data_IF_947631911579
#
_entry.id   IF_947631911579
#
_cell.length_a   1.000
_cell.length_b   1.000
_cell.length_c   1.000
_cell.angle_alpha   90.00
_cell.angle_beta   90.00
_cell.angle_gamma   90.00
#
_symmetry.space_group_name_H-M   'P 1'
#
loop_
_entity.id
_entity.type
_entity.pdbx_description
1 polymer ?
#
# COMPACT_ATOMS: atom_id res chain seq x y z
N UNK A 1 39.67 10.93 -0.65
CA UNK A 1 38.27 10.00 0.35
C UNK A 1 36.68 10.36 0.14
N UNK A 2 36.31 11.93 -0.30
CA UNK A 2 35.04 11.94 -1.04
C UNK A 2 34.81 11.25 -1.99
N UNK A 3 35.04 10.55 -3.00
CA UNK A 3 34.65 10.08 -4.20
C UNK A 3 34.62 8.52 -3.91
N UNK A 4 34.78 7.42 -2.75
CA UNK A 4 34.57 6.36 -2.45
C UNK A 4 33.25 6.30 -1.83
N UNK A 5 32.40 7.38 -1.54
CA UNK A 5 30.84 7.08 -1.00
C UNK A 5 29.76 7.64 -1.75
N UNK A 6 30.59 8.25 -2.71
CA UNK A 6 29.33 8.17 -4.58
C UNK A 6 29.30 6.43 -4.94
N UNK A 7 29.25 5.43 -3.97
CA UNK A 7 28.71 4.22 -4.25
C UNK A 7 28.02 2.98 -3.06
N UNK A 8 27.35 3.93 -2.07
CA UNK A 8 26.81 3.65 -0.81
C UNK A 8 25.58 3.11 -0.86
N UNK A 9 25.37 2.01 -1.77
CA UNK A 9 24.08 1.22 -2.44
C UNK A 9 23.53 1.23 -0.53
N UNK A 10 22.50 1.35 -0.37
CA UNK A 10 21.67 1.24 1.03
C UNK A 10 22.03 0.05 1.10
N UNK A 11 22.47 -0.47 2.12
CA UNK A 11 22.88 -1.52 3.26
C UNK A 11 21.41 -2.70 3.07
N UNK A 12 20.00 -2.18 3.07
CA UNK A 12 18.87 -2.85 2.98
C UNK A 12 18.32 -2.85 1.44
N UNK A 13 17.54 -4.08 1.09
CA UNK A 13 16.68 -3.83 0.01
C UNK A 13 15.08 -2.90 0.43
N UNK A 14 14.66 -3.14 1.57
CA UNK A 14 13.23 -2.42 1.55
C UNK A 14 12.81 -2.80 2.81
N UNK A 15 12.22 -1.80 3.38
CA UNK A 15 11.10 -1.32 4.30
C UNK A 15 10.09 -1.17 3.81
N UNK A 16 9.06 -1.63 4.69
CA UNK A 16 7.65 -1.71 4.69
C UNK A 16 6.94 -1.23 6.09
N UNK A 17 6.68 -0.09 6.41
CA UNK A 17 6.62 1.03 7.35
C UNK A 17 4.73 0.91 7.48
N UNK A 18 4.49 -0.30 8.30
CA UNK A 18 2.99 0.01 8.82
C UNK A 18 2.79 -0.20 10.02
N UNK A 19 1.39 -1.21 10.74
CA UNK A 19 0.57 -0.80 11.78
C UNK A 19 0.06 0.14 12.37
N UNK A 20 -0.93 0.21 13.21
CA UNK A 20 -1.42 0.84 13.77
C UNK A 20 -2.08 1.81 12.54
N UNK A 21 -1.88 3.18 12.73
CA UNK A 21 -1.93 4.30 11.46
C UNK A 21 -0.19 4.62 12.06
N UNK A 22 0.52 4.05 10.85
CA UNK A 22 2.22 5.03 10.68
C UNK A 22 2.12 6.25 10.68
N UNK A 23 1.22 7.20 10.23
CA UNK A 23 1.59 8.49 9.87
C UNK A 23 0.94 9.32 11.27
N UNK A 24 0.62 8.43 12.32
CA UNK A 24 0.89 9.14 13.28
C UNK A 24 1.81 8.94 14.32
N UNK A 25 2.66 8.23 14.13
CA UNK A 25 4.10 8.46 14.94
C UNK A 25 5.39 8.74 13.84
N UNK A 26 5.09 8.10 12.10
CA UNK A 26 6.17 8.67 11.60
C UNK A 26 6.35 10.54 11.94
N UNK A 27 7.68 10.39 11.76
CA UNK A 27 7.81 12.42 11.30
C UNK A 27 9.26 12.15 10.51
N UNK A 28 9.42 12.95 9.85
CA UNK A 28 10.29 13.88 8.96
C UNK A 28 12.18 13.41 9.40
N UNK A 29 12.37 13.53 10.50
CA UNK A 29 13.42 12.99 10.72
C UNK A 29 13.52 11.32 10.79
N UNK A 30 12.51 10.77 11.12
CA UNK A 30 13.05 9.17 10.87
C UNK A 30 13.09 8.66 9.72
N UNK A 31 11.76 9.23 8.94
CA UNK A 31 11.84 8.83 7.34
C UNK A 31 13.11 9.19 7.10
N UNK A 32 13.87 10.49 6.91
CA UNK A 32 15.11 10.74 6.28
C UNK A 32 15.97 10.04 6.84
N UNK A 33 15.94 9.22 7.77
CA UNK A 33 17.07 8.75 8.08
C UNK A 33 16.68 7.14 7.28
N UNK A 34 15.81 6.66 7.76
CA UNK A 34 15.45 5.43 7.27
C UNK A 34 15.43 5.10 5.48
N UNK A 35 15.36 6.33 5.10
CA UNK A 35 15.17 6.23 3.32
C UNK A 35 16.97 6.53 3.18
N UNK A 36 17.85 6.69 3.79
CA UNK A 36 19.23 6.46 3.81
C UNK A 36 19.74 5.21 3.73
N UNK A 37 19.02 3.89 4.61
CA UNK A 37 19.49 2.78 5.09
C UNK A 37 18.33 1.88 4.00
N UNK A 38 17.66 2.16 3.45
CA UNK A 38 16.61 1.33 2.72
C UNK A 38 16.55 1.95 0.90
N UNK A 39 16.64 0.83 0.24
CA UNK A 39 16.49 1.20 -1.30
C UNK A 39 15.17 1.28 -1.83
N UNK A 40 14.05 0.92 -0.90
CA UNK A 40 12.96 1.09 -0.92
C UNK A 40 11.95 1.03 0.08
N UNK A 41 11.17 1.73 0.52
CA UNK A 41 10.29 1.95 1.64
C UNK A 41 8.93 2.46 1.19
N UNK A 42 7.96 1.42 1.73
CA UNK A 42 6.21 1.39 1.64
C UNK A 42 6.09 1.89 2.88
N UNK A 43 5.02 2.70 2.45
CA UNK A 43 4.33 3.26 4.27
C UNK A 43 2.66 2.77 3.72
N UNK A 44 2.63 1.53 4.33
CA UNK A 44 1.16 1.39 4.69
C UNK A 44 0.10 2.16 5.71
N UNK A 45 -0.74 2.91 4.74
CA UNK A 45 -1.96 3.92 5.76
C UNK A 45 -2.72 3.50 5.08
N UNK A 46 -4.12 3.89 6.10
CA UNK A 46 -5.20 4.10 6.49
C UNK A 46 -5.85 4.99 5.06
N UNK A 47 -5.12 5.90 5.36
CA UNK A 47 -5.46 7.81 4.50
C UNK A 47 -5.97 8.36 5.15
N UNK A 48 -6.17 8.43 6.54
CA UNK A 48 -7.09 9.31 7.54
C UNK A 48 -6.30 10.28 8.13
N UNK A 49 -4.82 9.63 7.87
CA UNK A 49 -4.10 11.01 8.14
C UNK A 49 -3.57 11.91 6.95
N UNK A 50 -3.21 13.01 6.45
CA UNK A 50 -2.44 13.58 5.69
C UNK A 50 -1.11 13.48 5.53
N UNK A 51 -0.18 12.77 4.56
CA UNK A 51 1.28 12.86 4.71
C UNK A 51 1.43 14.34 4.29
N UNK A 52 2.26 14.84 4.85
CA UNK A 52 2.70 16.44 5.05
C UNK A 52 4.30 16.45 5.01
N UNK A 53 5.13 15.50 4.99
CA UNK A 53 6.24 15.26 4.73
C UNK A 53 6.80 15.39 3.54
N UNK A 54 8.34 15.70 3.44
CA UNK A 54 9.08 15.60 2.51
C UNK A 54 8.94 14.44 1.67
N UNK A 55 8.87 13.95 0.86
CA UNK A 55 8.41 12.16 -0.28
C UNK A 55 9.94 12.30 -0.87
N UNK A 56 11.02 11.68 0.13
CA UNK A 56 11.88 11.11 -0.65
C UNK A 56 11.71 10.02 -1.56
N UNK A 57 12.39 10.19 -3.10
CA UNK A 57 12.03 9.10 -4.27
C UNK A 57 11.85 7.90 -4.43
N UNK A 58 12.90 7.30 -2.97
CA UNK A 58 12.24 5.60 -2.94
C UNK A 58 11.33 5.63 -1.86
N UNK A 59 10.73 6.51 -1.53
CA UNK A 59 9.67 6.33 -0.48
C UNK A 59 8.48 6.20 -1.19
N UNK A 60 7.49 5.70 -1.01
CA UNK A 60 6.20 5.03 -1.32
C UNK A 60 4.95 5.62 -0.64
N UNK A 61 3.93 5.62 -0.93
CA UNK A 61 2.23 5.44 -0.40
C UNK A 61 1.41 4.77 -0.81
N UNK A 62 1.70 3.37 0.15
CA UNK A 62 0.09 2.53 0.10
C UNK A 62 -0.99 2.95 0.62
N UNK A 63 -1.68 3.44 0.43
CA UNK A 63 -3.44 3.54 0.86
C UNK A 63 -4.18 2.35 0.92
N UNK A 64 -4.50 2.19 1.54
CA UNK A 64 -5.40 0.85 2.17
C UNK A 64 -7.03 1.46 3.09
N UNK A 65 -8.14 2.56 2.04
CA UNK A 65 -8.78 3.40 3.09
C UNK A 65 -10.14 2.26 3.57
N UNK A 66 -10.29 2.58 4.92
CA UNK A 66 -11.13 2.19 5.38
C UNK A 66 -12.33 2.80 5.88
N UNK A 67 -12.19 4.12 5.43
CA UNK A 67 -13.37 5.16 5.66
C UNK A 67 -13.53 6.26 4.22
N UNK A 68 -15.13 6.41 3.82
CA UNK A 68 -14.88 7.28 3.01
C UNK A 68 -14.33 9.02 3.06
N UNK A 69 -13.65 9.04 4.36
CA UNK A 69 -13.02 10.14 4.40
C UNK A 69 -11.72 9.90 4.01
N UNK A 70 -10.99 10.04 3.10
CA UNK A 70 -9.71 9.93 2.56
C UNK A 70 -8.80 10.86 2.30
N UNK A 71 -7.97 11.52 3.61
CA UNK A 71 -7.12 12.59 3.67
C UNK A 71 -6.01 12.88 3.23
N UNK A 72 -5.42 11.58 2.79
CA UNK A 72 -4.37 11.46 1.78
C UNK A 72 -4.76 11.46 0.05
N UNK A 73 -3.98 12.59 -0.52
CA UNK A 73 -4.52 12.58 -1.65
C UNK A 73 -3.15 12.15 -2.71
N UNK A 74 -1.98 11.68 -2.01
CA UNK A 74 -0.61 11.89 -2.98
C UNK A 74 -0.29 10.21 -2.80
N UNK A 75 -1.52 9.41 -2.90
CA UNK A 75 -0.99 7.93 -2.54
C UNK A 75 -0.09 7.79 -3.82
N UNK A 76 0.84 6.34 -4.08
CA UNK A 76 1.00 5.89 -5.18
C UNK A 76 0.40 4.89 -5.27
N UNK A 77 -0.11 3.89 -4.93
CA UNK A 77 -1.13 3.16 -5.20
C UNK A 77 -2.32 3.08 -4.06
N UNK A 78 -3.73 2.71 -4.53
CA UNK A 78 -4.88 2.81 -3.67
C UNK A 78 -5.01 1.57 -3.67
N UNK A 79 -5.28 0.73 -2.46
CA UNK A 79 -5.77 -1.31 -2.25
C UNK A 79 -6.85 -1.10 -1.63
N UNK A 80 -7.73 -1.24 -2.63
CA UNK A 80 -9.19 -1.59 -1.71
C UNK A 80 -9.82 -2.93 -1.86
N UNK A 81 -9.97 -3.49 -0.27
CA UNK A 81 -10.63 -4.78 -0.18
C UNK A 81 -12.19 -5.21 -0.56
N UNK A 82 -12.15 -6.56 -1.10
CA UNK A 82 -13.01 -6.76 -1.93
C UNK A 82 -13.87 -8.04 -0.76
N UNK A 83 -15.41 -8.16 -0.53
CA UNK A 83 -16.43 -6.70 -1.06
C UNK A 83 -16.58 -5.78 0.34
N UNK A 84 -15.67 -6.17 1.26
CA UNK A 84 -15.98 -4.70 2.44
C UNK A 84 -16.09 -3.15 2.61
N UNK A 85 -15.23 -3.23 1.27
CA UNK A 85 -15.07 -1.78 0.62
C UNK A 85 -15.24 -1.05 -0.23
N UNK A 86 -15.52 -2.05 -1.12
CA UNK A 86 -15.87 -2.03 -2.70
C UNK A 86 -17.22 -0.59 -2.99
N UNK A 87 -17.66 0.09 -1.84
CA UNK A 87 -18.43 1.31 -2.05
C UNK A 87 -17.38 2.31 -2.32
N UNK A 88 -15.81 2.25 -1.50
CA UNK A 88 -14.66 3.37 -1.52
C UNK A 88 -13.98 3.31 -2.90
N UNK A 89 -15.06 2.14 -4.04
CA UNK A 89 -13.60 2.32 -5.44
C UNK A 89 -14.05 3.55 -5.70
N UNK A 90 -15.64 3.89 -6.28
CA UNK A 90 -15.44 5.45 -6.55
C UNK A 90 -15.04 6.92 -6.11
N UNK A 91 -14.89 6.49 -4.62
CA UNK A 91 -13.62 7.40 -4.49
C UNK A 91 -12.33 7.49 -4.57
N UNK A 92 -11.32 6.41 -4.24
CA UNK A 92 -10.71 6.22 -4.87
C UNK A 92 -10.01 6.67 -6.71
N UNK A 93 -11.26 6.26 -7.48
CA UNK A 93 -11.31 6.59 -8.77
C UNK A 93 -11.11 7.61 -8.73
N UNK A 94 -11.46 8.92 -7.81
CA UNK A 94 -12.18 10.24 -8.15
C UNK A 94 -10.82 11.04 -7.34
N UNK A 95 -10.27 10.40 -6.43
CA UNK A 95 -8.89 10.80 -5.73
C UNK A 95 -7.70 10.94 -6.94
N UNK A 96 -7.67 9.88 -7.69
CA UNK A 96 -6.57 9.06 -8.32
C UNK A 96 -6.28 10.35 -9.87
N UNK A 97 -5.27 11.17 -9.61
CA UNK A 97 -4.42 11.54 -10.45
C UNK A 97 -3.40 10.39 -11.14
N UNK A 98 -3.42 9.63 -12.13
CA UNK A 98 -3.55 8.32 -12.76
C UNK A 98 -2.70 7.61 -11.94
N UNK A 99 -3.54 7.27 -10.42
CA UNK A 99 -3.16 6.09 -9.33
C UNK A 99 -3.24 4.76 -9.81
N UNK A 100 -2.68 3.75 -8.75
CA UNK A 100 -3.12 2.73 -9.56
C UNK A 100 -3.66 2.07 -8.45
N UNK A 101 -5.03 1.70 -8.91
CA UNK A 101 -5.85 0.58 -8.00
C UNK A 101 -6.08 -0.72 -7.89
N UNK A 102 -4.94 -1.01 -6.71
CA UNK A 102 -5.21 -2.37 -6.45
C UNK A 102 -6.45 -3.19 -5.80
N UNK A 103 -7.08 -3.90 -6.17
CA UNK A 103 -8.42 -4.97 -5.57
C UNK A 103 -7.64 -5.96 -4.59
N UNK A 104 -8.16 -6.19 -3.17
CA UNK A 104 -7.96 -7.47 -2.31
C UNK A 104 -8.76 -8.13 -2.09
N UNK A 105 -8.63 -9.15 -2.24
CA UNK A 105 -10.41 -9.92 -1.64
C UNK A 105 -10.13 -10.01 0.02
N UNK A 106 -10.54 -10.03 0.80
CA UNK A 106 -11.21 -10.16 2.15
C UNK A 106 -10.89 -11.88 2.07
N UNK A 107 -10.14 -12.07 3.17
CA UNK A 107 -9.57 -13.56 3.29
C UNK A 107 -10.64 -14.36 4.22
N UNK A 108 -11.39 -15.07 4.10
CA UNK A 108 -12.19 -15.67 5.47
C UNK A 108 -11.79 -17.05 5.44
N UNK A 109 -11.12 -17.63 5.97
CA UNK A 109 -10.91 -18.95 6.46
C UNK A 109 -9.92 -19.64 5.90
N UNK A 110 -9.26 -19.05 4.98
CA UNK A 110 -8.28 -19.83 4.35
C UNK A 110 -8.48 -18.95 2.86
N UNK A 111 -7.43 -19.36 2.10
CA UNK A 111 -7.29 -19.26 0.50
C UNK A 111 -8.16 -20.40 0.08
N UNK A 112 -8.18 -21.56 0.66
CA UNK A 112 -9.22 -23.15 -0.39
C UNK A 112 -10.62 -22.55 0.14
N UNK A 113 -11.08 -21.59 1.22
CA UNK A 113 -12.11 -21.41 1.69
C UNK A 113 -13.08 -21.04 0.45
N UNK A 114 -14.12 -21.49 0.07
CA UNK A 114 -15.58 -20.96 -0.77
C UNK A 114 -15.61 -19.48 -0.78
N UNK A 115 -15.80 -18.66 0.16
CA UNK A 115 -16.19 -17.42 0.42
C UNK A 115 -14.80 -16.70 -0.12
N UNK A 116 -13.61 -16.90 0.90
CA UNK A 116 -12.16 -16.07 -0.44
C UNK A 116 -12.19 -16.47 -2.09
N UNK A 117 -12.52 -17.56 -1.83
CA UNK A 117 -12.41 -18.08 -3.69
C UNK A 117 -13.57 -17.04 -4.34
N UNK A 118 -15.04 -16.97 -3.69
CA UNK A 118 -15.40 -15.84 -4.58
C UNK A 118 -15.22 -14.64 -4.56
N UNK A 119 -14.62 -13.93 -3.13
CA UNK A 119 -13.93 -12.70 -3.22
C UNK A 119 -12.74 -12.63 -4.02
N UNK A 120 -11.97 -13.79 -4.82
CA UNK A 120 -10.88 -13.82 -5.15
C UNK A 120 -11.59 -13.44 -7.17
N UNK A 121 -13.06 -13.71 -7.46
CA UNK A 121 -13.63 -13.82 -8.32
C UNK A 121 -14.20 -12.51 -8.78
N UNK A 122 -14.84 -12.09 -7.73
CA UNK A 122 -15.23 -9.96 -7.63
C UNK A 122 -13.52 -9.70 -8.00
N UNK A 123 -12.89 -9.51 -7.18
CA UNK A 123 -11.15 -9.34 -7.57
C UNK A 123 -11.46 -9.35 -9.25
N UNK A 124 -11.25 -10.41 -9.34
CA UNK A 124 -10.75 -10.86 -10.65
C UNK A 124 -11.54 -10.16 -12.19
N UNK A 125 -12.80 -10.10 -12.00
CA UNK A 125 -13.82 -9.56 -12.57
C UNK A 125 -13.60 -7.80 -12.76
N UNK A 126 -13.56 -7.31 -11.51
CA UNK A 126 -12.99 -6.27 -11.79
C UNK A 126 -11.95 -5.86 -12.35
N UNK A 127 -10.45 -6.76 -11.86
CA UNK A 127 -9.34 -6.30 -12.85
C UNK A 127 -9.70 -6.27 -14.28
N UNK A 128 -10.46 -6.86 -14.70
CA UNK A 128 -11.04 -7.21 -16.35
C UNK A 128 -11.64 -6.17 -16.56
N UNK A 129 -13.10 -5.45 -15.87
CA UNK A 129 -13.46 -4.71 -16.14
C UNK A 129 -13.10 -3.36 -15.85
N UNK A 130 -12.02 -2.76 -15.14
CA UNK A 130 -11.94 -1.88 -14.98
C UNK A 130 -10.17 -1.48 -14.88
N UNK A 131 -9.34 -2.52 -15.30
CA UNK A 131 -7.90 -1.98 -15.50
C UNK A 131 -7.37 -2.48 -14.07
N UNK A 132 -8.04 -2.86 -13.04
CA UNK A 132 -7.44 -2.47 -11.57
C UNK A 132 -6.34 -3.84 -11.96
N UNK A 133 -5.31 -4.14 -10.65
CA UNK A 133 -4.70 -4.73 -10.45
C UNK A 133 -5.07 -6.00 -8.79
N UNK A 134 -5.09 -7.04 -9.10
CA UNK A 134 -5.02 -8.16 -8.12
C UNK A 134 -4.04 -8.06 -7.14
N UNK A 135 -4.43 -7.72 -6.00
CA UNK A 135 -3.45 -7.61 -4.66
C UNK A 135 -3.91 -9.08 -4.10
N UNK A 136 -2.26 -9.98 -3.55
CA UNK A 136 -2.74 -11.17 -2.78
C UNK A 136 -2.01 -10.87 -1.47
N UNK A 137 -2.82 -11.31 -0.73
CA UNK A 137 -2.22 -11.55 0.79
C UNK A 137 -0.89 -12.95 0.63
N UNK A 138 0.26 -12.51 -0.17
CA UNK A 138 0.92 -13.45 -0.21
C UNK A 138 1.72 -14.41 0.74
N UNK A 139 1.76 -14.20 1.82
CA UNK A 139 2.72 -14.16 3.13
C UNK A 139 1.35 -15.51 3.41
N UNK A 140 -0.07 -15.01 3.41
CA UNK A 140 -0.94 -16.51 3.92
C UNK A 140 -0.90 -17.40 2.86
N UNK A 141 -0.72 -17.53 1.59
CA UNK A 141 -0.54 -17.99 0.45
C UNK A 141 0.62 -19.45 0.52
N UNK A 142 1.57 -18.41 0.77
CA UNK A 142 2.49 -19.26 1.20
C UNK A 142 3.16 -19.72 2.88
N UNK A 143 2.40 -19.24 3.62
CA UNK A 143 2.01 -19.81 4.98
C UNK A 143 3.26 -19.21 5.84
N UNK A 144 3.64 -18.11 5.50
CA UNK A 144 4.30 -17.27 6.60
C UNK A 144 3.54 -16.03 6.98
N UNK A 145 3.96 -16.19 8.43
CA UNK A 145 3.55 -15.26 9.51
C UNK A 145 4.49 -14.17 9.60
#
# INVERSE_FOLDING_TARGET
MDELLKGRRSPFTGLIISGGEPLLQLDSDLLDQLSSFYEWIDIETNGTVPFTMSKPDNVFLSCSPKLATIKLTNADWYKVLIPDKQDLLRTVEHLAKPTRIYVQPVEVGGYESAITQENIRKCLALCSARGYRLSLQLHKVVGVR
#
